data_IF_280316797917
#
_entry.id   IF_280316797917
#
_cell.length_a   1.000
_cell.length_b   1.000
_cell.length_c   1.000
_cell.angle_alpha   90.00
_cell.angle_beta   90.00
_cell.angle_gamma   90.00
#
_symmetry.space_group_name_H-M   'P 1'
#
loop_
_entity.id
_entity.type
_entity.pdbx_description
1 polymer ?
#
# COMPACT_ATOMS: atom_id res chain seq x y z
N UNK A 1 8.85 -9.77 28.71
CA UNK A 1 8.92 -9.43 27.62
C UNK A 1 10.20 -10.08 26.98
N UNK A 2 9.76 -10.55 26.12
CA UNK A 2 10.81 -11.59 25.16
C UNK A 2 11.60 -10.02 23.92
N UNK A 3 13.03 -10.60 23.80
CA UNK A 3 13.88 -9.45 23.28
C UNK A 3 13.59 -9.43 22.05
N UNK A 4 12.87 -10.46 21.26
CA UNK A 4 12.57 -10.04 19.80
C UNK A 4 10.60 -8.87 20.08
N UNK A 5 10.11 -9.39 21.02
CA UNK A 5 8.82 -8.59 21.47
C UNK A 5 9.23 -6.83 21.29
N UNK A 6 10.13 -6.67 22.48
CA UNK A 6 10.81 -5.41 22.55
C UNK A 6 11.26 -4.90 21.70
N UNK A 7 12.16 -5.20 20.32
CA UNK A 7 12.30 -4.99 19.18
C UNK A 7 11.58 -4.53 17.91
N UNK A 8 10.18 -5.48 18.50
CA UNK A 8 9.10 -4.94 17.74
C UNK A 8 8.42 -3.85 18.48
N UNK A 9 7.83 -3.53 19.32
CA UNK A 9 7.36 -2.32 20.17
C UNK A 9 8.25 -1.22 19.87
N UNK A 10 9.82 -1.02 20.35
CA UNK A 10 10.46 -0.24 19.67
C UNK A 10 10.23 0.31 18.01
N UNK A 11 10.31 -0.63 17.33
CA UNK A 11 10.19 -0.35 16.03
C UNK A 11 8.72 0.51 15.77
N UNK A 12 7.84 -0.04 16.51
CA UNK A 12 6.76 0.51 16.42
C UNK A 12 6.18 2.15 16.72
N UNK A 13 6.79 1.94 17.95
CA UNK A 13 6.94 3.43 18.71
C UNK A 13 7.72 4.24 17.81
N UNK A 14 8.83 4.00 17.25
CA UNK A 14 9.28 4.70 16.62
C UNK A 14 8.82 5.48 15.62
N UNK A 15 8.41 4.48 14.69
CA UNK A 15 7.29 4.84 13.16
C UNK A 15 6.06 5.91 13.81
N UNK A 16 5.36 5.24 15.01
CA UNK A 16 4.42 6.04 15.21
C UNK A 16 4.67 7.84 15.74
N UNK A 17 5.94 7.74 15.85
CA UNK A 17 6.32 9.33 16.64
C UNK A 17 6.84 9.74 15.18
N UNK A 18 7.42 9.22 14.11
CA UNK A 18 7.81 9.82 13.07
C UNK A 18 6.91 9.89 11.87
N UNK A 19 5.57 9.72 12.16
CA UNK A 19 4.33 9.66 11.47
C UNK A 19 3.60 11.44 12.32
N UNK A 20 4.08 11.85 13.61
CA UNK A 20 3.93 12.89 13.81
C UNK A 20 4.48 14.31 12.98
N UNK A 21 5.79 13.87 12.87
CA UNK A 21 6.13 14.94 11.61
C UNK A 21 6.00 15.05 10.75
N UNK A 22 6.20 16.48 10.05
CA UNK A 22 6.33 16.95 8.66
C UNK A 22 6.46 16.11 7.53
N UNK A 23 5.70 15.86 6.45
CA UNK A 23 6.08 14.42 5.45
C UNK A 23 6.79 15.01 4.65
N UNK A 24 8.00 14.65 4.33
CA UNK A 24 8.72 14.68 2.83
C UNK A 24 8.03 15.16 2.06
N UNK A 25 7.11 14.72 1.54
CA UNK A 25 6.30 14.95 0.50
C UNK A 25 5.60 15.90 -0.15
N UNK A 26 5.38 16.86 1.23
CA UNK A 26 4.92 18.02 1.52
C UNK A 26 5.78 19.44 1.78
N UNK A 27 6.95 18.87 2.07
CA UNK A 27 7.72 19.34 1.62
C UNK A 27 8.44 20.10 0.09
N UNK A 28 8.10 18.69 -0.44
CA UNK A 28 8.69 18.35 -2.00
C UNK A 28 7.89 19.82 -2.65
N UNK A 29 6.59 19.25 -2.56
CA UNK A 29 5.17 20.03 -2.92
C UNK A 29 5.30 21.64 -2.42
N UNK A 30 5.78 21.80 -1.26
CA UNK A 30 6.30 23.32 -0.75
C UNK A 30 7.42 23.72 -1.85
N UNK A 31 8.65 23.15 -2.18
CA UNK A 31 9.86 23.72 -3.20
C UNK A 31 8.99 23.99 -4.64
N UNK A 32 7.81 23.02 -4.98
CA UNK A 32 7.67 23.39 -6.80
C UNK A 32 6.71 24.04 -6.53
N UNK A 33 5.72 24.43 -5.25
CA UNK A 33 4.93 25.73 -5.53
C UNK A 33 5.79 26.69 -5.36
N UNK A 34 6.86 27.00 -4.44
CA UNK A 34 7.34 28.02 -4.53
C UNK A 34 8.67 28.61 -5.83
N UNK A 35 8.80 27.73 -6.82
CA UNK A 35 9.61 27.49 -8.22
C UNK A 35 8.41 28.04 -9.39
N UNK A 36 7.03 27.74 -8.55
CA UNK A 36 5.87 28.47 -9.70
C UNK A 36 6.01 29.57 -9.44
N UNK A 37 5.60 30.08 -7.90
CA UNK A 37 5.67 31.48 -8.03
C UNK A 37 6.58 32.08 -8.21
N UNK A 38 7.76 31.86 -8.63
CA UNK A 38 9.37 32.04 -8.73
C UNK A 38 8.96 32.59 -10.34
N UNK A 39 8.71 31.66 -11.12
CA UNK A 39 8.68 31.67 -12.70
C UNK A 39 7.50 32.67 -13.07
N UNK A 40 6.66 33.29 -12.31
CA UNK A 40 5.56 33.79 -12.48
C UNK A 40 5.36 34.71 -12.19
N UNK A 41 5.97 35.78 -12.16
CA UNK A 41 7.08 37.25 -11.46
C UNK A 41 6.47 37.04 -9.66
N UNK A 42 7.31 36.18 -9.29
CA UNK A 42 6.94 36.34 -8.03
C UNK A 42 5.98 36.14 -6.77
N UNK A 43 5.46 35.84 -7.42
CA UNK A 43 3.76 35.96 -7.38
C UNK A 43 3.00 35.77 -5.21
N UNK A 44 2.71 36.19 -4.84
CA UNK A 44 2.12 35.95 -3.44
C UNK A 44 1.49 34.83 -3.68
N UNK A 45 1.09 33.84 -2.21
CA UNK A 45 0.40 32.49 -2.39
C UNK A 45 -1.02 33.15 -2.32
N UNK A 46 -1.36 34.12 -2.10
CA UNK A 46 -3.25 33.49 -2.81
C UNK A 46 -2.77 34.04 -4.34
N UNK A 47 -2.14 34.62 -4.46
CA UNK A 47 -2.03 35.07 -6.01
C UNK A 47 -1.80 33.92 -7.37
N UNK A 48 -0.95 33.21 -6.76
CA UNK A 48 -0.89 31.65 -7.14
C UNK A 48 -1.68 30.26 -6.90
N UNK A 49 -2.43 30.83 -5.87
CA UNK A 49 -3.21 29.79 -5.82
C UNK A 49 -4.23 30.48 -6.66
N UNK A 50 -4.92 31.38 -7.20
CA UNK A 50 -5.66 32.31 -8.12
C UNK A 50 -5.22 31.44 -9.88
N UNK A 51 -3.86 31.61 -9.72
CA UNK A 51 -3.40 31.35 -11.07
C UNK A 51 -3.56 29.42 -11.08
N UNK A 52 -3.00 29.15 -10.51
CA UNK A 52 -3.36 27.71 -10.59
C UNK A 52 -4.82 27.14 -10.80
N UNK A 53 -5.57 27.60 -10.13
CA UNK A 53 -7.18 27.54 -9.88
C UNK A 53 -7.58 28.19 -11.51
N UNK A 54 -7.36 29.15 -12.04
CA UNK A 54 -7.30 29.43 -13.49
C UNK A 54 -6.93 28.37 -14.62
N UNK A 55 -5.79 27.85 -14.32
CA UNK A 55 -5.00 26.82 -15.26
C UNK A 55 -5.60 25.71 -14.78
N UNK A 56 -6.21 25.22 -13.95
CA UNK A 56 -6.71 23.56 -13.44
C UNK A 56 -8.60 24.11 -14.46
N UNK A 57 -9.20 24.90 -14.33
CA UNK A 57 -10.63 25.39 -14.27
C UNK A 57 -11.06 25.70 -15.62
N UNK A 58 -10.06 26.40 -16.03
CA UNK A 58 -10.18 27.75 -17.49
C UNK A 58 -11.39 28.97 -17.01
N UNK A 59 -11.26 29.48 -15.72
CA UNK A 59 -12.22 30.08 -14.84
C UNK A 59 -11.55 30.98 -14.09
N UNK A 60 -11.92 32.07 -13.74
CA UNK A 60 -11.24 33.42 -12.90
C UNK A 60 -11.97 32.74 -11.69
N UNK A 61 -11.41 32.83 -10.72
CA UNK A 61 -11.86 32.54 -8.99
C UNK A 61 -12.69 33.60 -8.72
N UNK A 62 -14.31 33.37 -8.59
CA UNK A 62 -15.58 34.48 -8.16
C UNK A 62 -15.42 34.57 -6.67
N UNK A 63 -15.13 34.01 -5.63
CA UNK A 63 -15.13 33.79 -4.17
C UNK A 63 -13.65 32.83 -3.77
N UNK A 64 -13.49 33.56 -2.50
CA UNK A 64 -11.63 33.27 -1.68
C UNK A 64 -12.05 31.50 -1.46
N UNK A 65 -13.33 30.93 -1.20
CA UNK A 65 -13.43 29.40 -1.43
C UNK A 65 -13.47 28.66 -2.38
N UNK A 66 -13.17 29.29 -3.73
CA UNK A 66 -12.75 28.51 -5.18
C UNK A 66 -11.59 27.88 -4.70
N UNK A 67 -10.73 28.65 -4.50
CA UNK A 67 -8.82 28.41 -4.39
C UNK A 67 -8.97 27.56 -2.79
N UNK A 68 -9.59 27.14 -2.25
CA UNK A 68 -9.15 26.59 -0.85
C UNK A 68 -8.79 25.46 -0.76
N UNK A 69 -9.66 24.74 -1.87
CA UNK A 69 -9.52 23.20 -1.65
C UNK A 69 -7.40 23.56 -2.70
N UNK A 70 -7.17 23.98 -3.35
CA UNK A 70 -5.77 24.20 -3.92
C UNK A 70 -4.58 24.94 -2.10
N UNK A 71 -5.21 25.58 -1.73
CA UNK A 71 -4.74 25.94 -0.44
C UNK A 71 -4.18 24.76 0.22
N UNK A 72 -5.61 24.10 0.46
CA UNK A 72 -5.30 22.74 1.44
C UNK A 72 -4.14 21.89 0.73
N UNK A 73 -4.55 21.46 -0.20
CA UNK A 73 -3.45 20.40 -0.87
C UNK A 73 -1.78 21.25 -1.49
N UNK A 74 -1.66 21.91 -0.99
CA UNK A 74 -0.13 23.24 -0.67
C UNK A 74 0.03 22.36 0.52
N UNK A 75 -0.98 22.85 1.41
CA UNK A 75 -0.48 23.04 3.02
C UNK A 75 -0.33 21.46 3.58
N UNK A 76 -0.95 20.72 2.33
CA UNK A 76 -1.09 18.82 2.80
C UNK A 76 -2.07 18.90 3.91
N UNK A 77 -2.66 19.93 4.12
CA UNK A 77 -3.93 19.51 5.06
C UNK A 77 -5.17 18.27 4.49
N UNK A 78 -5.34 18.34 3.38
CA UNK A 78 -5.54 17.28 2.26
C UNK A 78 -5.52 16.90 1.22
N UNK A 79 -5.58 15.80 0.60
CA UNK A 79 -5.04 15.88 -0.72
C UNK A 79 -6.29 15.83 -1.62
N UNK A 80 -5.67 15.81 -3.10
CA UNK A 80 -6.84 15.64 -4.19
C UNK A 80 -7.75 14.34 -3.51
N UNK A 81 -8.75 14.40 -3.98
CA UNK A 81 -10.04 13.20 -4.22
C UNK A 81 -9.51 12.66 -4.62
N UNK A 82 -9.40 13.07 -6.23
CA UNK A 82 -9.13 11.96 -7.50
C UNK A 82 -7.90 12.70 -8.11
N UNK A 83 -7.47 11.14 -8.70
CA UNK A 83 -6.26 11.54 -9.59
C UNK A 83 -6.56 12.25 -11.00
N UNK A 84 -7.67 12.47 -10.96
CA UNK A 84 -7.42 13.35 -12.35
C UNK A 84 -7.23 15.19 -11.32
N UNK A 85 -7.84 15.15 -10.34
CA UNK A 85 -7.35 16.02 -9.63
C UNK A 85 -6.21 16.59 -9.33
N UNK A 86 -5.61 15.52 -8.94
CA UNK A 86 -3.86 15.47 -8.83
C UNK A 86 -2.79 15.88 -10.10
N UNK A 87 -3.32 15.19 -11.03
CA UNK A 87 -3.01 15.51 -12.26
C UNK A 87 -3.14 16.89 -12.64
N UNK A 88 -4.18 17.27 -12.64
CA UNK A 88 -4.78 19.09 -13.26
C UNK A 88 -4.23 19.57 -12.17
N UNK A 89 -3.99 19.46 -10.84
CA UNK A 89 -3.12 20.27 -9.91
C UNK A 89 -1.29 20.67 -9.92
N UNK A 90 -1.07 19.15 -10.70
CA UNK A 90 0.23 19.05 -11.34
C UNK A 90 0.58 19.77 -12.19
N UNK A 91 -0.12 19.50 -13.01
CA UNK A 91 -0.19 20.35 -14.69
C UNK A 91 -0.10 21.54 -14.20
N UNK A 92 -1.19 22.64 -13.68
CA UNK A 92 -1.16 23.98 -13.03
C UNK A 92 -0.31 24.59 -12.52
N UNK A 93 0.48 23.41 -11.47
CA UNK A 93 1.94 23.88 -10.78
C UNK A 93 3.20 23.52 -12.26
N UNK A 94 2.91 23.11 -13.25
CA UNK A 94 4.05 23.49 -14.46
C UNK A 94 5.35 22.47 -14.26
N UNK A 95 4.54 20.92 -13.60
CA UNK A 95 5.72 19.80 -13.47
C UNK A 95 6.17 19.08 -14.48
N UNK A 96 6.96 18.87 -14.18
CA UNK A 96 7.61 17.97 -15.23
C UNK A 96 7.33 16.67 -15.71
N UNK A 97 7.73 15.44 -16.26
CA UNK A 97 7.57 14.08 -16.25
C UNK A 97 7.52 13.63 -15.30
N UNK A 98 8.89 13.98 -14.75
CA UNK A 98 9.32 13.25 -13.37
C UNK A 98 8.66 13.73 -12.28
N UNK A 99 8.47 15.55 -12.15
CA UNK A 99 8.09 15.70 -11.22
C UNK A 99 6.62 15.29 -10.86
N UNK A 100 5.85 14.82 -12.21
CA UNK A 100 4.08 14.51 -11.77
C UNK A 100 4.28 12.85 -11.57
N UNK A 101 5.18 12.08 -12.29
CA UNK A 101 5.51 11.19 -11.45
C UNK A 101 5.34 10.90 -9.97
N UNK A 102 6.52 11.58 -9.43
CA UNK A 102 6.54 11.52 -8.17
C UNK A 102 5.61 12.28 -7.34
N UNK A 103 4.29 12.73 -7.99
CA UNK A 103 3.11 13.65 -7.45
C UNK A 103 2.53 12.37 -7.27
N UNK A 104 2.11 11.49 -8.28
CA UNK A 104 1.53 10.64 -8.25
C UNK A 104 1.94 9.63 -6.71
N UNK A 105 3.16 9.14 -7.27
CA UNK A 105 3.64 7.84 -6.61
C UNK A 105 3.84 7.93 -5.02
N UNK A 106 4.31 9.17 -4.95
CA UNK A 106 5.25 9.73 -3.24
C UNK A 106 4.07 10.78 -2.94
N UNK A 107 3.23 11.87 -3.13
CA UNK A 107 2.55 12.77 -2.67
C UNK A 107 0.82 12.41 -2.43
N UNK A 108 0.41 11.38 -3.93
CA UNK A 108 -0.20 10.75 -3.95
C UNK A 108 -0.54 9.19 -3.28
N UNK A 109 0.65 8.96 -2.99
CA UNK A 109 0.83 7.32 -3.03
C UNK A 109 -0.16 6.34 -3.80
N UNK A 110 0.01 6.76 -4.95
CA UNK A 110 -0.60 5.58 -5.93
C UNK A 110 -0.03 5.03 -6.98
N UNK A 111 -0.12 4.08 -8.05
CA UNK A 111 0.55 3.31 -9.11
C UNK A 111 0.94 4.86 -10.12
N UNK A 112 2.11 4.79 -10.36
CA UNK A 112 2.14 5.50 -11.76
C UNK A 112 0.68 5.59 -12.83
N UNK A 113 0.04 4.64 -12.49
CA UNK A 113 -1.40 4.58 -13.48
C UNK A 113 -2.38 3.85 -13.06
N UNK A 114 -3.73 4.10 -13.33
CA UNK A 114 -4.68 3.35 -12.96
C UNK A 114 -4.88 2.12 -13.54
N UNK A 115 -4.75 0.79 -13.41
CA UNK A 115 -5.12 -0.52 -13.63
C UNK A 115 -5.99 -0.45 -14.79
N UNK A 116 -6.01 -0.71 -15.96
CA UNK A 116 -7.28 -0.52 -16.55
C UNK A 116 -6.60 -2.04 -17.66
N UNK A 117 -7.76 -2.88 -18.23
CA UNK A 117 -7.74 -3.64 -19.29
C UNK A 117 -7.38 -2.63 -20.94
N UNK A 118 -6.37 -2.68 -21.07
CA UNK A 118 -5.24 -2.66 -22.36
C UNK A 118 -5.62 -3.36 -23.35
N UNK A 119 -5.03 -2.72 -24.83
CA UNK A 119 -4.58 -3.91 -25.64
C UNK A 119 -3.20 -4.71 -25.08
N UNK A 120 -3.40 -6.08 -26.20
CA UNK A 120 -2.23 -7.02 -25.48
C UNK A 120 -0.52 -6.32 -25.84
N UNK A 121 0.12 -6.38 -24.94
CA UNK A 121 1.28 -6.05 -24.65
C UNK A 121 1.71 -4.78 -24.14
N UNK A 122 0.38 -3.91 -23.08
CA UNK A 122 0.65 -2.97 -22.83
C UNK A 122 1.16 -2.31 -21.74
N UNK A 123 1.20 -1.49 -20.43
CA UNK A 123 1.42 -1.77 -18.97
C UNK A 123 0.55 -2.78 -18.12
N UNK A 124 -0.57 -2.82 -18.51
CA UNK A 124 -1.31 -3.81 -17.88
C UNK A 124 -0.99 -4.97 -18.09
N UNK A 125 -0.68 -5.69 -19.64
CA UNK A 125 -0.51 -6.89 -20.24
C UNK A 125 0.65 -7.59 -18.71
N UNK A 126 1.97 -6.61 -18.77
CA UNK A 126 2.97 -7.11 -18.50
C UNK A 126 3.08 -7.26 -16.75
N UNK A 127 1.56 -5.99 -16.32
CA UNK A 127 1.71 -6.36 -14.48
C UNK A 127 1.27 -7.42 -14.18
N UNK A 128 -0.13 -7.80 -14.90
CA UNK A 128 -1.13 -8.97 -14.94
C UNK A 128 -0.42 -10.48 -15.27
N UNK A 129 0.62 -10.28 -16.11
CA UNK A 129 1.17 -11.96 -16.13
C UNK A 129 2.63 -11.42 -15.00
N UNK A 130 2.98 -10.62 -14.20
CA UNK A 130 3.78 -10.66 -13.12
C UNK A 130 2.90 -11.13 -11.59
N UNK A 131 1.74 -10.56 -11.54
CA UNK A 131 0.58 -11.00 -10.87
C UNK A 131 0.63 -12.37 -10.52
N UNK A 132 0.23 -12.84 -12.18
CA UNK A 132 -0.14 -14.65 -12.57
C UNK A 132 1.03 -15.07 -11.99
N UNK A 133 1.75 -15.29 -12.39
CA UNK A 133 3.53 -15.32 -12.10
C UNK A 133 3.42 -15.49 -10.49
N UNK A 134 3.68 -14.63 -9.35
CA UNK A 134 4.06 -14.62 -8.29
C UNK A 134 2.28 -15.24 -7.38
N UNK A 135 1.09 -15.32 -7.95
CA UNK A 135 0.35 -16.35 -7.53
C UNK A 135 0.51 -17.80 -7.57
N UNK A 136 1.01 -18.42 -8.96
CA UNK A 136 1.40 -19.48 -9.05
C UNK A 136 2.43 -19.97 -7.93
N UNK A 137 3.54 -18.76 -7.82
CA UNK A 137 4.93 -19.24 -6.86
C UNK A 137 4.24 -19.55 -5.46
N UNK A 138 3.13 -18.37 -5.16
CA UNK A 138 2.23 -18.73 -3.68
C UNK A 138 1.65 -19.91 -3.66
N UNK A 139 1.24 -20.32 -4.67
CA UNK A 139 0.17 -21.42 -4.80
C UNK A 139 0.76 -23.02 -4.72
N UNK A 140 2.16 -22.96 -5.03
CA UNK A 140 3.47 -23.84 -5.50
C UNK A 140 3.97 -24.15 -3.90
N UNK A 141 3.65 -22.83 -2.90
CA UNK A 141 4.24 -23.21 -1.37
C UNK A 141 3.44 -23.75 -0.56
N UNK A 142 2.08 -24.34 -1.51
CA UNK A 142 1.05 -24.91 -0.21
C UNK A 142 1.19 -26.20 -0.18
N UNK A 143 1.13 -26.74 1.23
CA UNK A 143 1.52 -28.12 0.97
C UNK A 143 0.79 -28.72 0.52
N UNK A 144 1.34 -30.09 -0.19
CA UNK A 144 0.57 -30.78 -1.03
C UNK A 144 -0.89 -31.64 -0.37
N UNK A 145 -1.01 -31.76 0.42
CA UNK A 145 -2.05 -32.28 1.62
C UNK A 145 -3.65 -31.43 0.97
N UNK A 146 -2.83 -30.19 1.79
CA UNK A 146 -3.67 -29.22 1.34
C UNK A 146 -4.35 -28.88 -0.26
N UNK A 147 -3.21 -29.16 -0.86
CA UNK A 147 -3.88 -28.18 -2.13
C UNK A 147 -4.36 -29.85 -3.25
N UNK A 148 -4.24 -31.30 -2.57
CA UNK A 148 -4.89 -32.76 -3.10
C UNK A 148 -6.13 -32.20 -2.65
N UNK A 149 -6.08 -31.62 -1.30
CA UNK A 149 -7.61 -30.88 -0.64
C UNK A 149 -8.93 -30.54 -1.98
N UNK A 150 -8.11 -29.47 -1.83
CA UNK A 150 -8.67 -28.49 -2.84
C UNK A 150 -8.92 -28.79 -4.28
N UNK A 151 -8.17 -29.98 -4.61
CA UNK A 151 -8.21 -30.30 -6.25
C UNK A 151 -9.37 -31.60 -6.00
N UNK A 152 -9.74 -32.20 -5.45
CA UNK A 152 -10.19 -33.32 -4.57
C UNK A 152 -11.82 -32.88 -4.87
N UNK A 153 -12.23 -31.67 -4.30
CA UNK A 153 -13.56 -31.07 -4.49
C UNK A 153 -13.77 -30.32 -5.54
N UNK A 154 -12.65 -30.44 -6.67
CA UNK A 154 -13.28 -29.97 -7.74
C UNK A 154 -13.56 -28.30 -8.05
N UNK A 155 -12.69 -27.87 -7.15
CA UNK A 155 -12.74 -26.52 -6.87
C UNK A 155 -12.03 -25.89 -8.27
N UNK A 156 -12.24 -24.89 -8.81
CA UNK A 156 -11.83 -23.79 -9.28
C UNK A 156 -10.66 -23.45 -8.81
N UNK A 157 -9.58 -23.06 -9.78
CA UNK A 157 -8.32 -22.16 -9.02
C UNK A 157 -8.23 -21.42 -8.52
N UNK A 158 -9.06 -20.32 -9.24
CA UNK A 158 -9.75 -18.71 -8.44
C UNK A 158 -10.55 -19.52 -6.60
N UNK A 159 -11.48 -19.84 -6.98
CA UNK A 159 -12.07 -20.48 -6.10
C UNK A 159 -11.03 -20.53 -4.60
N UNK A 160 -10.49 -21.79 -5.06
CA UNK A 160 -8.82 -22.05 -4.42
C UNK A 160 -7.90 -21.06 -3.72
N UNK A 161 -7.54 -19.88 -4.73
CA UNK A 161 -6.59 -19.11 -4.29
C UNK A 161 -7.33 -18.27 -3.24
N UNK A 162 -8.41 -17.66 -3.31
CA UNK A 162 -9.39 -17.03 -2.44
C UNK A 162 -9.30 -17.70 -0.88
N UNK A 163 -9.43 -18.81 -1.12
CA UNK A 163 -9.84 -19.72 0.18
C UNK A 163 -8.05 -19.91 0.99
N UNK A 164 -7.16 -19.91 0.29
CA UNK A 164 -5.76 -20.25 0.71
C UNK A 164 -5.35 -18.76 1.16
N UNK A 165 -5.68 -17.55 0.54
CA UNK A 165 -5.51 -16.36 0.77
C UNK A 165 -6.04 -15.93 1.96
N UNK A 166 -7.21 -15.65 2.55
CA UNK A 166 -8.14 -15.59 3.42
C UNK A 166 -7.47 -16.46 4.51
N UNK A 167 -7.31 -17.68 4.12
CA UNK A 167 -6.84 -18.34 5.37
C UNK A 167 -5.37 -18.08 6.05
N UNK A 168 -4.33 -17.92 4.64
CA UNK A 168 -3.30 -17.65 5.25
C UNK A 168 -3.17 -15.72 6.11
N UNK A 169 -3.87 -15.06 5.46
CA UNK A 169 -3.92 -13.42 6.05
C UNK A 169 -4.42 -13.39 7.24
N UNK A 170 -5.73 -14.62 7.57
CA UNK A 170 -5.91 -14.25 8.77
C UNK A 170 -5.02 -14.93 9.97
N UNK A 171 -4.44 -16.08 9.22
CA UNK A 171 -3.26 -16.38 10.38
C UNK A 171 -2.15 -15.61 10.68
N UNK A 172 -2.33 -15.06 10.22
CA UNK A 172 -1.40 -13.52 10.27
C UNK A 172 -1.95 -12.57 11.87
N UNK A 173 -3.24 -12.87 11.82
CA UNK A 173 -3.81 -11.69 12.97
C UNK A 173 -3.79 -12.59 14.29
N UNK A 174 -5.20 -13.68 14.05
CA UNK A 174 -4.96 -14.39 14.95
C UNK A 174 -3.72 -15.42 15.00
N UNK A 175 -2.89 -15.16 16.14
CA UNK A 175 -2.13 -16.37 15.82
C UNK A 175 -2.12 -17.53 16.55
N UNK A 176 -3.75 -17.93 16.02
CA UNK A 176 -4.02 -19.19 16.17
C UNK A 176 -4.86 -19.65 14.49
N UNK A 177 -5.02 -21.31 14.40
CA UNK A 177 -6.00 -21.54 13.21
C UNK A 177 -7.37 -20.86 13.16
N UNK A 178 -7.74 -20.14 12.39
CA UNK A 178 -9.05 -19.36 12.25
C UNK A 178 -10.12 -20.92 11.94
N UNK A 179 -11.36 -20.39 12.72
CA UNK A 179 -12.37 -21.12 13.03
C UNK A 179 -12.69 -21.59 10.89
N UNK A 180 -12.99 -23.11 11.14
CA UNK A 180 -13.20 -23.43 9.42
C UNK A 180 -14.73 -22.62 9.09
N UNK A 181 -15.33 -22.58 10.36
CA UNK A 181 -16.95 -21.52 10.08
C UNK A 181 -16.92 -20.30 9.69
N UNK A 182 -16.29 -19.55 10.64
CA UNK A 182 -15.98 -18.30 10.20
C UNK A 182 -15.18 -18.07 8.80
N UNK A 183 -14.07 -18.94 8.53
CA UNK A 183 -13.71 -18.94 7.16
C UNK A 183 -14.43 -18.84 5.92
N UNK A 184 -15.74 -20.10 6.27
CA UNK A 184 -16.27 -20.32 5.48
C UNK A 184 -17.49 -18.82 4.85
N UNK A 185 -17.96 -18.72 6.11
CA UNK A 185 -18.84 -17.21 6.22
C UNK A 185 -17.96 -15.90 5.62
N UNK A 186 -17.16 -15.47 5.90
CA UNK A 186 -16.54 -13.92 5.30
C UNK A 186 -16.02 -14.65 3.53
N UNK A 187 -15.62 -15.99 3.80
CA UNK A 187 -14.87 -16.18 2.31
C UNK A 187 -16.33 -15.83 0.81
N UNK A 188 -17.10 -17.02 1.52
CA UNK A 188 -18.63 -16.15 0.93
C UNK A 188 -19.58 -14.67 0.53
N UNK A 189 -18.75 -13.96 1.84
CA UNK A 189 -19.35 -12.59 1.80
C UNK A 189 -18.83 -11.86 0.29
N UNK A 190 -20.15 -11.12 0.15
CA UNK A 190 -20.16 -10.40 -1.27
C UNK A 190 -19.01 -9.51 -1.58
N UNK A 191 -19.08 -8.68 -1.08
CA UNK A 191 -18.01 -7.63 -0.64
C UNK A 191 -16.65 -8.21 -0.75
N UNK A 192 -16.30 -9.10 -0.10
CA UNK A 192 -14.71 -9.62 -0.13
C UNK A 192 -14.57 -9.99 -1.60
N UNK A 193 -15.41 -10.92 -1.95
CA UNK A 193 -15.86 -11.78 -2.82
C UNK A 193 -15.49 -10.72 -4.54
N UNK A 194 -15.98 -9.93 -4.10
CA UNK A 194 -16.31 -8.18 -5.43
C UNK A 194 -14.59 -8.08 -5.02
N UNK A 195 -13.84 -7.62 -4.01
CA UNK A 195 -12.29 -6.48 -3.64
C UNK A 195 -11.70 -7.23 -3.84
N UNK A 196 -11.56 -9.09 -3.26
CA UNK A 196 -10.46 -9.81 -3.72
C UNK A 196 -10.33 -10.26 -5.10
N UNK A 197 -11.36 -10.36 -6.08
CA UNK A 197 -11.16 -10.65 -7.60
C UNK A 197 -10.95 -9.25 -8.46
N UNK A 198 -11.31 -8.10 -8.11
CA UNK A 198 -10.97 -6.95 -8.64
C UNK A 198 -9.10 -6.62 -8.24
N UNK A 199 -8.70 -6.87 -7.18
CA UNK A 199 -7.14 -6.85 -6.73
C UNK A 199 -6.60 -8.03 -7.48
N UNK A 200 -6.77 -8.94 -7.77
CA UNK A 200 -6.01 -10.33 -8.51
C UNK A 200 -6.32 -10.12 -10.13
N UNK A 201 -7.49 -8.86 -10.55
CA UNK A 201 -7.38 -8.84 -11.77
C UNK A 201 -6.38 -7.54 -12.30
N UNK A 202 -6.14 -6.82 -11.19
CA UNK A 202 -5.78 -5.49 -11.37
C UNK A 202 -6.64 -4.27 -12.03
N UNK A 203 -7.91 -4.45 -11.16
CA UNK A 203 -8.81 -3.38 -12.15
C UNK A 203 -8.51 -2.16 -11.12
N UNK A 204 -8.62 -0.70 -11.40
CA UNK A 204 -9.14 -0.23 -11.65
C UNK A 204 -7.68 0.75 -10.34
N UNK A 205 -7.66 1.81 -9.32
CA UNK A 205 -7.32 2.02 -8.33
C UNK A 205 -6.84 1.01 -7.07
N UNK A 206 -5.67 0.72 -6.74
CA UNK A 206 -5.38 -0.26 -6.16
C UNK A 206 -4.55 0.61 -4.89
N UNK A 207 -4.57 1.01 -3.60
CA UNK A 207 -3.74 1.87 -2.64
C UNK A 207 -2.36 1.00 -2.79
N UNK A 208 -1.24 1.47 -2.65
CA UNK A 208 0.44 1.30 -2.49
C UNK A 208 0.52 0.17 -0.91
N UNK A 209 -0.37 0.19 0.15
CA UNK A 209 -0.45 -0.52 1.32
C UNK A 209 -1.57 -1.68 0.96
N UNK A 210 -2.20 -1.81 0.36
CA UNK A 210 -2.67 -3.21 -0.30
C UNK A 210 -1.91 -4.14 -1.42
N UNK A 211 -1.03 -3.38 -2.44
CA UNK A 211 -0.74 -4.13 -3.01
C UNK A 211 1.03 -4.67 -2.28
N UNK A 212 1.26 -3.82 -1.27
CA UNK A 212 2.46 -4.41 -0.50
C UNK A 212 2.02 -5.50 0.47
N UNK A 213 0.63 -5.51 0.77
CA UNK A 213 0.05 -6.70 1.56
C UNK A 213 0.10 -7.87 0.69
N UNK A 214 -0.20 -7.69 -0.41
CA UNK A 214 -0.21 -9.29 -1.62
C UNK A 214 1.40 -9.43 -1.59
N UNK A 215 1.93 -8.63 -1.69
CA UNK A 215 3.45 -8.57 -2.07
C UNK A 215 4.04 -9.35 -0.84
N UNK A 216 3.72 -9.23 0.37
CA UNK A 216 3.83 -10.18 1.61
C UNK A 216 3.61 -11.12 1.47
N UNK A 217 2.45 -11.52 1.33
CA UNK A 217 1.86 -12.63 1.93
C UNK A 217 2.31 -13.81 0.27
N UNK A 218 2.16 -13.15 -0.57
CA UNK A 218 3.23 -13.50 -1.81
C UNK A 218 4.26 -14.03 -1.39
N UNK A 219 5.19 -13.70 -1.03
CA UNK A 219 6.71 -13.55 -0.93
C UNK A 219 7.27 -14.44 0.65
N UNK A 220 6.13 -14.39 1.32
CA UNK A 220 6.50 -15.79 2.49
C UNK A 220 6.79 -16.74 2.17
N UNK A 221 7.68 -17.38 2.14
CA UNK A 221 9.29 -16.93 3.67
C UNK A 221 10.54 -16.92 3.05
N UNK A 222 9.88 -16.60 1.51
CA UNK A 222 10.99 -15.80 0.76
C UNK A 222 11.15 -13.99 0.79
N UNK A 223 10.62 -13.39 1.70
CA UNK A 223 10.62 -12.15 1.27
C UNK A 223 11.79 -11.04 2.07
N UNK A 224 12.22 -10.50 0.77
CA UNK A 224 13.48 -9.45 0.97
C UNK A 224 13.04 -8.16 0.91
N UNK A 225 13.57 -7.21 1.52
CA UNK A 225 13.44 -5.54 1.01
C UNK A 225 13.64 -5.80 -0.45
N UNK A 226 14.52 -6.20 -1.42
CA UNK A 226 14.93 -5.84 -2.71
C UNK A 226 13.43 -6.75 -3.37
N UNK A 227 13.39 -7.63 -2.83
CA UNK A 227 12.20 -8.19 -4.04
C UNK A 227 11.14 -7.66 -3.26
N UNK A 228 10.27 -7.19 -2.64
CA UNK A 228 9.29 -6.23 -2.09
C UNK A 228 9.68 -4.90 -3.13
N UNK A 229 10.83 -4.57 -2.90
CA UNK A 229 10.98 -3.03 -3.78
C UNK A 229 10.88 -3.01 -5.42
N UNK A 230 11.89 -4.02 -5.62
CA UNK A 230 11.34 -4.52 -7.09
C UNK A 230 10.32 -4.81 -8.06
N UNK A 231 9.24 -5.53 -7.14
CA UNK A 231 7.86 -5.71 -7.00
C UNK A 231 6.99 -4.62 -6.82
N UNK A 232 7.23 -3.40 -6.44
CA UNK A 232 6.52 -2.29 -6.45
C UNK A 232 6.85 -1.17 -7.59
N UNK A 233 8.11 -1.21 -7.66
CA UNK A 233 8.87 -0.65 -9.07
C UNK A 233 7.66 -1.52 -10.14
N UNK A 234 7.73 -2.22 -10.30
CA UNK A 234 7.31 -3.15 -11.73
C UNK A 234 5.91 -3.18 -11.59
N UNK A 235 4.68 -2.85 -10.33
CA UNK A 235 3.61 -2.56 -10.19
C UNK A 235 3.24 -0.87 -10.69
N UNK A 236 4.42 -0.02 -10.69
CA UNK A 236 3.99 1.36 -10.69
C UNK A 236 3.97 2.13 -9.69
N UNK A 237 4.92 1.45 -8.42
CA UNK A 237 4.79 2.41 -7.33
C UNK A 237 6.26 2.43 -6.66
N UNK A 238 6.64 3.97 -5.86
CA UNK A 238 7.75 4.15 -5.10
C UNK A 238 8.72 2.46 -4.54
N UNK A 239 9.64 2.50 -4.84
CA UNK A 239 10.29 1.01 -4.02
C UNK A 239 10.47 1.73 -2.09
N UNK A 240 10.45 0.57 -1.72
CA UNK A 240 10.39 0.89 -0.08
C UNK A 240 11.16 2.05 0.36
N UNK A 241 11.35 2.97 1.04
CA UNK A 241 11.91 3.68 1.54
C UNK A 241 11.51 4.77 2.81
N UNK A 242 12.46 4.59 3.92
CA UNK A 242 12.49 4.80 5.01
C UNK A 242 11.70 5.93 5.28
N UNK A 243 12.03 7.35 4.35
CA UNK A 243 11.27 8.26 4.29
C UNK A 243 10.04 8.55 4.06
N UNK A 244 9.19 7.78 3.09
CA UNK A 244 8.25 7.74 2.53
C UNK A 244 7.47 7.92 3.45
N UNK A 245 6.19 8.66 3.21
CA UNK A 245 5.06 8.92 4.42
C UNK A 245 3.54 8.39 3.29
N UNK A 246 3.11 7.62 3.95
CA UNK A 246 1.23 7.39 3.35
C UNK A 246 0.57 8.70 3.40
N UNK A 247 -0.42 8.68 2.58
CA UNK A 247 -1.26 9.84 2.71
C UNK A 247 -1.66 10.40 3.69
N UNK A 248 -1.89 9.23 4.94
CA UNK A 248 -2.20 10.30 6.72
C UNK A 248 -1.28 10.30 7.37
N UNK A 249 0.39 10.63 6.80
CA UNK A 249 1.41 10.90 7.27
C UNK A 249 2.10 9.62 8.22
N UNK A 250 1.73 8.71 7.98
CA UNK A 250 2.06 6.80 8.74
C UNK A 250 3.19 6.76 7.70
N UNK A 251 4.34 6.21 8.52
CA UNK A 251 5.61 5.44 8.14
C UNK A 251 5.82 4.38 7.79
N UNK A 252 4.61 3.83 7.21
CA UNK A 252 4.43 2.21 6.67
C UNK A 252 5.60 1.27 6.17
N UNK A 253 6.39 2.38 5.11
CA UNK A 253 7.80 1.72 4.44
C UNK A 253 8.69 1.86 5.62
N UNK A 254 8.83 2.37 6.44
CA UNK A 254 10.23 2.87 7.93
C UNK A 254 9.43 1.08 8.75
N UNK A 255 8.05 1.17 9.19
CA UNK A 255 7.99 -0.57 9.59
C UNK A 255 8.43 -1.39 8.90
N UNK A 256 7.70 -1.05 7.67
CA UNK A 256 8.40 -2.75 7.15
C UNK A 256 9.83 -2.68 6.69
N UNK A 257 10.81 -1.90 6.51
CA UNK A 257 12.03 -2.21 6.43
C UNK A 257 12.42 -2.54 7.56
N UNK A 258 11.97 -1.87 8.82
CA UNK A 258 12.94 -2.59 10.08
C UNK A 258 12.34 -3.97 10.45
N UNK A 259 11.06 -4.62 10.23
CA UNK A 259 10.47 -5.62 9.89
C UNK A 259 10.90 -6.64 9.45
N UNK A 260 11.61 -6.46 8.12
CA UNK A 260 12.38 -7.06 7.04
C UNK A 260 14.17 -7.27 7.86
N UNK A 261 14.78 -6.61 8.12
CA UNK A 261 15.72 -6.09 9.09
C UNK A 261 15.73 -7.64 10.08
N UNK A 262 14.58 -7.05 10.97
CA UNK A 262 14.41 -8.50 11.75
C UNK A 262 14.51 -9.78 11.05
N UNK A 263 13.46 -9.73 10.32
CA UNK A 263 13.15 -11.08 9.59
C UNK A 263 14.85 -11.85 8.85
N UNK A 264 15.58 -10.99 8.17
CA UNK A 264 16.22 -11.71 7.74
C UNK A 264 17.45 -11.74 9.03
N UNK A 265 17.22 -11.19 10.11
CA UNK A 265 18.93 -11.14 11.02
C UNK A 265 18.40 -13.06 11.55
N UNK A 266 16.52 -13.21 11.86
CA UNK A 266 16.70 -14.29 12.74
C UNK A 266 15.87 -15.52 11.73
N UNK A 267 16.07 -15.22 10.13
CA UNK A 267 15.56 -16.49 9.06
C UNK A 267 16.90 -16.48 8.37
N UNK A 268 17.83 -15.73 8.43
CA UNK A 268 19.17 -16.22 7.96
C UNK A 268 19.40 -17.44 7.85
N UNK A 269 19.69 -18.97 7.24
CA UNK A 269 20.13 -20.08 6.73
C UNK A 269 19.38 -21.12 7.45
N UNK A 270 18.26 -20.35 7.85
CA UNK A 270 17.11 -21.24 8.81
C UNK A 270 16.09 -21.86 7.70
N UNK A 271 15.19 -23.12 7.68
CA UNK A 271 14.49 -23.69 7.10
C UNK A 271 13.11 -22.85 6.88
N UNK A 272 12.37 -22.61 5.83
CA UNK A 272 10.92 -22.05 5.24
C UNK A 272 9.96 -22.18 5.99
N UNK A 273 10.13 -23.57 6.65
CA UNK A 273 8.60 -23.43 7.81
C UNK A 273 9.34 -22.79 9.12
N UNK A 274 10.23 -22.86 9.56
CA UNK A 274 10.79 -21.83 11.02
C UNK A 274 10.98 -20.11 10.70
N UNK A 275 10.67 -19.64 9.01
CA UNK A 275 10.79 -18.61 9.04
C UNK A 275 9.35 -18.11 8.49
N UNK A 276 8.23 -18.94 8.24
CA UNK A 276 7.09 -18.66 7.73
C UNK A 276 6.49 -18.33 9.68
N UNK A 277 6.92 -19.03 10.16
CA UNK A 277 6.49 -19.27 11.82
C UNK A 277 7.19 -18.10 12.77
N UNK A 278 8.03 -17.63 12.36
CA UNK A 278 8.59 -16.67 12.65
C UNK A 278 7.76 -15.34 12.11
N UNK A 279 7.51 -15.17 10.91
CA UNK A 279 7.09 -13.88 10.45
C UNK A 279 5.94 -13.60 11.15
N UNK A 280 4.97 -14.89 10.90
CA UNK A 280 3.61 -14.83 12.07
C UNK A 280 3.13 -14.31 13.32
N UNK A 281 4.83 -15.45 14.36
CA UNK A 281 4.32 -14.73 15.79
C UNK A 281 4.75 -13.51 15.70
N UNK A 282 5.83 -12.82 15.08
CA UNK A 282 6.39 -11.26 15.06
C UNK A 282 5.28 -10.68 14.25
N UNK A 283 4.52 -10.54 13.45
CA UNK A 283 3.63 -9.75 12.67
C UNK A 283 2.44 -9.60 14.06
N UNK A 284 2.19 -10.70 14.37
CA UNK A 284 0.78 -11.22 15.57
C UNK A 284 1.38 -10.21 16.53
N UNK A 285 2.54 -10.15 17.34
CA UNK A 285 2.99 -9.48 18.18
C UNK A 285 2.56 -7.59 17.80
N UNK A 286 3.22 -7.72 16.51
CA UNK A 286 3.66 -6.37 16.19
C UNK A 286 1.70 -5.38 16.21
N UNK A 287 0.94 -6.61 15.38
CA UNK A 287 -0.22 -6.31 15.42
C UNK A 287 -1.25 -5.91 16.25
N UNK A 288 -1.10 -6.97 16.99
CA UNK A 288 -1.76 -6.41 18.66
C UNK A 288 -1.08 -5.19 18.92
N UNK A 289 0.41 -4.77 19.45
CA UNK A 289 0.37 -3.76 19.54
C UNK A 289 0.43 -2.12 19.13
N UNK A 290 0.12 -2.13 17.61
CA UNK A 290 -0.25 -1.40 16.80
C UNK A 290 -1.93 -1.12 17.10
N UNK A 291 -2.95 -2.49 17.23
CA UNK A 291 -4.29 -2.00 17.71
C UNK A 291 -4.55 -1.49 19.07
N UNK A 292 -4.03 -1.83 19.93
CA UNK A 292 -3.95 -1.50 21.27
C UNK A 292 -3.92 0.10 21.10
N UNK A 293 -2.58 0.67 20.19
CA UNK A 293 -2.54 1.97 20.05
C UNK A 293 -3.64 2.82 19.18
N UNK A 294 -4.24 1.96 18.66
CA UNK A 294 -5.68 2.58 17.68
C UNK A 294 -5.29 2.69 16.42
N UNK A 295 -3.89 2.22 16.37
CA UNK A 295 -3.37 2.73 14.48
C UNK A 295 -3.60 1.66 13.53
N UNK A 296 -4.26 2.18 12.93
CA UNK A 296 -4.90 0.74 11.71
C UNK A 296 -3.77 1.34 10.21
N UNK A 297 -3.07 2.66 10.41
CA UNK A 297 -2.42 2.71 9.10
C UNK A 297 -0.97 1.94 8.92
N UNK A 298 -0.48 1.64 10.09
CA UNK A 298 0.67 0.93 10.23
C UNK A 298 0.17 -0.60 10.47
N UNK A 299 -0.85 -1.56 10.43
CA UNK A 299 -0.88 -2.67 10.32
C UNK A 299 -1.04 -3.13 9.11
N UNK A 300 -0.01 -3.86 8.31
CA UNK A 300 -0.05 -3.81 6.57
C UNK A 300 -0.84 -5.35 6.57
N UNK A 301 -0.28 -6.32 7.36
CA UNK A 301 -1.34 -7.35 7.15
C UNK A 301 -3.14 -7.17 7.10
N UNK A 302 -3.68 -6.36 8.11
CA UNK A 302 -5.10 -5.93 8.48
C UNK A 302 -5.57 -5.90 7.30
N UNK A 303 -6.91 -6.60 7.29
CA UNK A 303 -7.67 -6.46 6.35
C UNK A 303 -9.35 -5.96 6.99
N UNK A 304 -9.96 -4.82 6.80
CA UNK A 304 -10.93 -4.71 7.25
C UNK A 304 -12.01 -5.96 7.33
N UNK A 305 -12.28 -6.10 6.01
CA UNK A 305 -13.03 -7.37 5.77
C UNK A 305 -12.90 -8.78 6.14
N UNK A 306 -11.39 -9.21 7.27
CA UNK A 306 -11.46 -10.13 8.06
C UNK A 306 -11.48 -9.94 9.51
N UNK A 307 -12.32 -8.20 9.74
CA UNK A 307 -12.87 -8.42 11.02
C UNK A 307 -13.87 -9.12 11.11
N UNK A 308 -13.92 -10.53 12.02
CA UNK A 308 -15.44 -10.97 12.41
C UNK A 308 -16.96 -9.61 12.58
N UNK A 309 -17.46 -10.23 12.69
CA UNK A 309 -18.81 -9.68 12.70
C UNK A 309 -19.06 -9.58 14.11
N UNK A 310 -18.35 -8.32 14.80
CA UNK A 310 -18.93 -8.48 16.01
C UNK A 310 -20.49 -8.34 16.68
#
# INVERSE_FOLDING_TARGET
MGNMEKALWNLADTCLEAGERERPEKQWLGRMYDRFREANRSLGKAEADEQIYMKMYAQIPGKPSDTLKIRYWRTGRHLPVSREQCLSFGKALDLSEEEMRYLIQGYYDRSDRVFETEQEGGAYGRRIGLLNELIQEYLDKVHPVIRHRLYRSGADLEHSLRHIYYTDARSYLDAREPDQTEVKQHIASINYVSEFGRQMKLLGEIPRKTMIRHLLLFAVPFVSRELLSSRLEAFGYLPLQDTHTQVDGSRLDRLILGFLELYEENCSGKDPESCSRWFREAYGILDRYLEERGNTSLRFLYFKALKGSE
#
